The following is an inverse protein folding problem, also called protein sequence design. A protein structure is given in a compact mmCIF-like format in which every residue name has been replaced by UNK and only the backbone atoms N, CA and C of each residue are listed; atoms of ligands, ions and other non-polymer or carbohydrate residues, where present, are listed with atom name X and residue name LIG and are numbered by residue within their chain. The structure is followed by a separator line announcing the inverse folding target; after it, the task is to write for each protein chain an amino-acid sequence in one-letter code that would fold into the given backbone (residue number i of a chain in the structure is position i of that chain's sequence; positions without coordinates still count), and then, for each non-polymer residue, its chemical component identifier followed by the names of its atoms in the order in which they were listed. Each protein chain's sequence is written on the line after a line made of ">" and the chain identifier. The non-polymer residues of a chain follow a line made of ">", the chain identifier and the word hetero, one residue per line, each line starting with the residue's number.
data_IF_200073955598
#
_entry.id   IF_200073955598
#
_cell.length_a   1.000
_cell.length_b   1.000
_cell.length_c   1.000
_cell.angle_alpha   90.00
_cell.angle_beta   90.00
_cell.angle_gamma   90.00
#
_symmetry.space_group_name_H-M   'P 1'
#
loop_
_entity.id
_entity.type
_entity.pdbx_description
1 polymer ?
#
# COMPACT_ATOMS: atom_id res chain seq x y z
N UNK A 1 -2.59 -18.49 -1.23
CA UNK A 1 -2.05 -18.12 -3.08
C UNK A 1 -0.80 -17.76 -2.67
N UNK A 2 0.09 -18.29 -3.75
CA UNK A 2 1.43 -17.82 -3.86
C UNK A 2 2.22 -17.56 -4.97
N UNK A 3 2.57 -16.90 -5.23
CA UNK A 3 3.36 -16.68 -6.53
C UNK A 3 4.75 -17.85 -6.43
N UNK A 4 4.58 -18.87 -7.73
CA UNK A 4 5.32 -19.63 -8.36
C UNK A 4 6.36 -19.28 -9.34
N UNK A 5 5.73 -18.45 -10.56
CA UNK A 5 6.42 -18.18 -11.40
C UNK A 5 6.54 -16.59 -11.56
N UNK A 6 7.28 -15.67 -11.99
CA UNK A 6 7.61 -14.36 -12.53
C UNK A 6 8.48 -14.33 -13.59
N UNK A 7 7.39 -13.93 -14.50
CA UNK A 7 8.30 -13.35 -15.93
C UNK A 7 8.39 -11.89 -16.16
N UNK A 8 9.12 -11.14 -16.59
CA UNK A 8 9.02 -9.52 -17.19
C UNK A 8 9.53 -9.33 -18.06
N UNK A 9 9.00 -8.68 -18.87
CA UNK A 9 9.46 -8.19 -20.36
C UNK A 9 9.42 -6.85 -20.63
N UNK A 10 10.64 -6.06 -20.72
CA UNK A 10 11.24 -4.49 -20.74
C UNK A 10 10.23 -3.59 -19.98
N UNK A 11 10.19 -4.51 -18.33
CA UNK A 11 9.91 -3.69 -17.01
C UNK A 11 11.07 -2.78 -16.37
N UNK A 12 11.10 -1.66 -16.04
CA UNK A 12 12.36 -0.60 -15.44
C UNK A 12 13.62 -1.35 -16.00
N UNK A 13 14.59 -1.57 -15.64
CA UNK A 13 15.45 -2.35 -15.87
C UNK A 13 15.85 -4.03 -16.49
N UNK A 14 14.84 -4.38 -16.32
CA UNK A 14 14.88 -5.65 -16.83
C UNK A 14 14.30 -6.55 -18.55
N UNK A 15 15.35 -5.57 -19.18
CA UNK A 15 14.63 -5.96 -20.99
C UNK A 15 13.94 -7.72 -20.65
N UNK A 16 14.45 -8.93 -20.22
CA UNK A 16 13.68 -9.73 -19.86
C UNK A 16 14.76 -10.84 -18.46
N UNK A 17 13.36 -11.47 -17.64
CA UNK A 17 13.65 -12.34 -16.22
C UNK A 17 12.81 -12.84 -16.10
N UNK A 18 13.41 -14.36 -15.83
CA UNK A 18 12.13 -15.34 -15.44
C UNK A 18 12.77 -15.82 -13.80
N UNK A 19 11.83 -15.91 -13.07
CA UNK A 19 12.17 -16.49 -11.49
C UNK A 19 10.82 -17.30 -10.88
N UNK A 20 11.21 -18.56 -10.60
CA UNK A 20 11.02 -19.23 -9.64
C UNK A 20 10.64 -18.95 -8.19
N UNK A 21 9.46 -19.21 -7.84
CA UNK A 21 9.38 -19.22 -5.99
C UNK A 21 8.79 -20.07 -4.88
N UNK A 22 9.49 -20.68 -3.96
CA UNK A 22 9.15 -21.33 -3.23
C UNK A 22 7.79 -20.51 -2.28
N UNK A 23 6.79 -21.51 -2.22
CA UNK A 23 5.80 -20.81 -0.99
C UNK A 23 6.47 -21.12 0.38
N UNK A 24 7.25 -20.29 0.66
CA UNK A 24 8.18 -19.47 2.00
C UNK A 24 8.92 -18.71 1.57
N UNK A 25 10.02 -18.47 2.30
CA UNK A 25 10.99 -17.35 2.48
C UNK A 25 11.79 -17.37 1.01
N UNK A 26 11.80 -16.55 -0.28
CA UNK A 26 12.64 -16.38 -0.85
C UNK A 26 13.36 -15.22 -1.03
N UNK A 27 14.70 -15.28 -0.68
CA UNK A 27 15.77 -13.96 -0.61
C UNK A 27 16.35 -13.44 -2.21
N UNK A 28 16.28 -12.88 -2.48
CA UNK A 28 16.89 -11.95 -3.85
C UNK A 28 18.01 -11.28 -3.27
N UNK A 29 19.20 -11.55 -3.69
CA UNK A 29 20.40 -10.97 -3.52
C UNK A 29 21.38 -10.48 -4.85
N UNK A 30 22.42 -9.31 -4.50
CA UNK A 30 23.02 -9.08 -5.39
C UNK A 30 23.43 -7.64 -5.77
N UNK A 31 24.21 -7.18 -6.52
CA UNK A 31 25.02 -5.52 -6.47
C UNK A 31 23.97 -4.48 -5.99
N UNK A 32 23.86 -3.10 -5.98
CA UNK A 32 22.80 -2.48 -5.77
C UNK A 32 22.84 -1.57 -7.56
N UNK A 33 21.42 -1.84 -8.26
CA UNK A 33 21.21 -1.47 -9.00
C UNK A 33 20.51 -2.77 -9.81
N UNK A 34 20.84 -3.31 -9.54
CA UNK A 34 21.08 -4.77 -10.23
C UNK A 34 19.13 -4.89 -10.60
N UNK A 35 18.62 -4.10 -9.78
CA UNK A 35 17.04 -4.80 -10.17
C UNK A 35 15.95 -5.41 -8.93
N UNK A 36 16.41 -5.67 -7.92
CA UNK A 36 16.24 -6.25 -6.65
C UNK A 36 14.87 -5.80 -6.16
N UNK A 37 14.46 -4.46 -6.40
CA UNK A 37 13.18 -3.49 -5.87
C UNK A 37 12.41 -3.15 -6.74
N UNK A 38 12.75 -3.67 -7.99
CA UNK A 38 12.27 -3.45 -9.25
C UNK A 38 11.32 -5.12 -9.53
N UNK A 39 12.05 -6.27 -8.96
CA UNK A 39 11.33 -7.43 -9.24
C UNK A 39 10.01 -7.68 -7.86
N UNK A 40 10.44 -7.35 -6.81
CA UNK A 40 9.76 -7.00 -5.97
C UNK A 40 8.12 -5.71 -5.90
N UNK A 41 8.53 -4.70 -6.67
CA UNK A 41 7.60 -3.93 -7.69
C UNK A 41 6.95 -4.64 -8.55
N UNK A 42 7.33 -5.48 -9.47
CA UNK A 42 6.43 -6.15 -10.50
C UNK A 42 5.74 -7.25 -9.54
N UNK A 43 5.63 -7.90 -8.56
CA UNK A 43 4.88 -8.63 -7.62
C UNK A 43 3.80 -7.61 -7.15
N UNK A 44 4.08 -6.84 -6.69
CA UNK A 44 3.06 -5.47 -6.24
C UNK A 44 2.70 -5.06 -7.24
N UNK A 45 3.09 -5.08 -8.93
CA UNK A 45 2.40 -4.33 -9.82
C UNK A 45 1.41 -5.49 -10.61
N UNK A 46 1.45 -7.08 -10.27
CA UNK A 46 0.37 -8.03 -10.50
C UNK A 46 -0.68 -7.78 -9.62
N UNK A 47 -0.63 -7.36 -8.36
CA UNK A 47 -1.54 -7.85 -7.34
C UNK A 47 -2.30 -6.51 -7.40
N UNK A 48 -1.80 -5.19 -7.53
CA UNK A 48 -2.58 -3.83 -7.56
C UNK A 48 -2.57 -2.74 -8.87
N UNK A 49 -2.03 -3.89 -9.73
CA UNK A 49 -2.39 -3.02 -11.11
C UNK A 49 -1.50 -1.97 -11.17
N UNK A 50 -0.67 -1.17 -10.30
CA UNK A 50 -0.03 -0.18 -10.36
C UNK A 50 1.66 -0.27 -9.42
N UNK A 51 2.52 0.53 -9.74
CA UNK A 51 3.73 0.34 -9.28
C UNK A 51 3.58 0.81 -7.85
N UNK A 52 4.26 0.43 -6.59
CA UNK A 52 4.35 1.18 -5.82
C UNK A 52 5.19 2.66 -5.59
N UNK A 53 5.99 2.20 -6.32
CA UNK A 53 7.03 3.59 -6.69
C UNK A 53 6.85 4.76 -7.30
N UNK A 54 6.15 4.38 -8.61
CA UNK A 54 5.64 4.92 -9.99
C UNK A 54 4.33 5.27 -10.10
N UNK A 55 3.60 5.97 -10.12
CA UNK A 55 2.05 6.40 -10.61
C UNK A 55 1.89 6.13 -12.25
N UNK A 56 2.73 6.35 -13.02
CA UNK A 56 3.12 6.67 -14.38
C UNK A 56 3.24 5.22 -15.25
N UNK A 57 2.26 5.06 -15.66
CA UNK A 57 2.75 3.76 -16.05
C UNK A 57 3.42 3.43 -17.56
N UNK A 58 4.03 4.78 -18.36
CA UNK A 58 4.69 4.99 -18.99
C UNK A 58 6.06 5.11 -18.87
N UNK A 59 6.85 5.59 -17.54
CA UNK A 59 7.91 5.34 -17.26
C UNK A 59 8.32 4.21 -16.00
N UNK A 60 7.19 3.36 -16.62
CA UNK A 60 8.01 1.99 -16.36
C UNK A 60 8.19 0.90 -17.27
N UNK A 61 8.08 1.70 -18.34
CA UNK A 61 9.09 0.99 -19.66
C UNK A 61 10.43 1.11 -19.67
N UNK A 62 11.08 0.06 -19.64
CA UNK A 62 12.37 -0.05 -19.85
C UNK A 62 12.91 0.93 -21.05
N UNK A 63 14.04 1.55 -20.94
CA UNK A 63 14.47 2.70 -22.04
C UNK A 63 14.93 1.70 -23.06
N UNK A 64 14.39 2.85 -24.36
CA UNK A 64 14.03 2.12 -26.07
C UNK A 64 13.23 0.82 -26.32
N UNK A 65 12.42 0.76 -24.73
CA UNK A 65 11.25 -0.19 -25.33
C UNK A 65 10.07 0.61 -25.24
N UNK A 66 8.90 -0.12 -26.35
CA UNK A 66 7.60 0.66 -26.55
C UNK A 66 6.75 -0.11 -25.76
N UNK A 67 6.58 -1.07 -24.86
CA UNK A 67 5.95 -1.60 -23.93
C UNK A 67 6.50 -2.59 -22.82
N UNK A 68 5.82 -2.74 -21.81
CA UNK A 68 6.10 -3.82 -20.88
C UNK A 68 5.08 -4.84 -20.19
N UNK A 69 5.92 -6.03 -20.42
CA UNK A 69 5.18 -7.47 -19.38
C UNK A 69 5.38 -7.85 -18.53
N UNK A 70 3.95 -7.92 -17.62
CA UNK A 70 4.74 -8.58 -16.43
C UNK A 70 3.34 -9.79 -16.48
N UNK A 71 4.15 -11.02 -16.35
CA UNK A 71 3.43 -12.00 -15.79
C UNK A 71 3.63 -13.24 -14.51
N UNK A 72 2.63 -13.37 -14.39
CA UNK A 72 2.39 -14.49 -12.39
C UNK A 72 1.91 -15.37 -13.05
N UNK A 73 2.76 -16.47 -12.54
CA UNK A 73 2.04 -17.75 -12.10
C UNK A 73 1.68 -17.98 -10.56
N UNK A 74 0.67 -18.11 -10.02
CA UNK A 74 -0.01 -18.23 -9.01
C UNK A 74 -0.52 -19.42 -8.46
N UNK A 75 0.29 -19.99 -7.42
CA UNK A 75 -0.54 -21.42 -7.09
C UNK A 75 -1.56 -21.44 -5.59
N UNK A 76 -2.14 -22.16 -5.31
CA UNK A 76 -3.43 -22.30 -4.13
C UNK A 76 -4.35 -22.85 -4.49
N UNK A 77 -5.23 -22.86 -3.96
CA UNK A 77 -6.65 -23.65 -3.97
C UNK A 77 -7.25 -22.76 -5.12
N UNK A 78 -6.74 -21.77 -5.94
CA UNK A 78 -7.66 -21.43 -6.89
C UNK A 78 -6.32 -21.10 -7.84
N UNK A 79 -5.59 -21.78 -8.59
CA UNK A 79 -4.59 -21.42 -8.95
C UNK A 79 -4.97 -20.14 -10.57
N UNK A 80 -4.00 -19.62 -10.78
CA UNK A 80 -4.22 -18.40 -12.17
C UNK A 80 -3.37 -17.70 -12.65
N UNK A 81 -3.19 -17.83 -13.65
CA UNK A 81 -2.06 -17.00 -14.16
C UNK A 81 -2.70 -15.33 -14.62
N UNK A 82 -1.84 -14.45 -14.26
CA UNK A 82 -2.29 -13.06 -14.47
C UNK A 82 -1.28 -12.31 -15.11
N UNK A 83 -1.37 -11.65 -16.51
CA UNK A 83 -0.88 -10.95 -17.32
C UNK A 83 -1.30 -9.34 -17.46
N UNK A 84 0.02 -8.73 -16.90
CA UNK A 84 -0.11 -7.52 -17.13
C UNK A 84 0.36 -7.02 -18.52
N UNK A 85 0.09 -6.07 -19.48
CA UNK A 85 0.74 -5.41 -20.30
C UNK A 85 0.12 -4.06 -20.71
N UNK A 86 1.25 -3.09 -20.57
CA UNK A 86 1.31 -1.68 -21.10
C UNK A 86 1.71 -1.68 -22.60
N UNK A 87 1.14 -1.03 -23.33
CA UNK A 87 1.10 -0.66 -24.49
C UNK A 87 0.78 0.38 -25.11
N UNK A 88 1.20 1.22 -25.76
CA UNK A 88 0.30 2.30 -26.54
C UNK A 88 -0.45 3.38 -25.66
N UNK A 89 0.14 3.31 -24.31
CA UNK A 89 -0.79 4.20 -23.68
C UNK A 89 -1.94 3.35 -22.77
N UNK A 90 -1.85 2.22 -23.34
CA UNK A 90 -3.20 1.26 -23.06
C UNK A 90 -2.29 -0.23 -21.70
N UNK A 91 -3.04 0.03 -20.93
CA UNK A 91 -2.99 -0.93 -19.65
C UNK A 91 -4.09 -2.15 -19.70
N UNK A 92 -3.75 -3.51 -20.24
CA UNK A 92 -4.58 -4.83 -20.15
C UNK A 92 -4.35 -5.50 -19.07
N UNK A 93 -5.23 -6.36 -18.15
CA UNK A 93 -5.11 -7.44 -17.37
C UNK A 93 -5.55 -8.53 -17.67
N UNK A 94 -5.15 -9.57 -17.85
CA UNK A 94 -6.08 -10.55 -17.80
C UNK A 94 -5.72 -11.77 -17.27
N UNK A 95 -6.44 -12.37 -16.71
CA UNK A 95 -6.47 -13.83 -15.71
C UNK A 95 -6.99 -15.18 -16.84
N UNK A 96 -5.93 -15.89 -16.38
CA UNK A 96 -6.16 -17.24 -17.25
C UNK A 96 -6.53 -16.83 -19.02
N UNK A 97 -6.01 -16.21 -19.26
CA UNK A 97 -6.39 -15.49 -20.70
C UNK A 97 -7.81 -14.65 -21.14
N UNK A 98 -8.29 -14.46 -19.81
CA UNK A 98 -9.37 -13.85 -20.27
C UNK A 98 -9.10 -12.27 -19.71
N UNK A 99 -9.16 -10.90 -20.46
CA UNK A 99 -9.25 -10.17 -20.21
C UNK A 99 -9.90 -9.51 -18.69
N UNK A 100 -9.88 -8.29 -18.06
CA UNK A 100 -10.97 -8.06 -17.05
C UNK A 100 -11.31 -6.77 -17.49
N UNK A 101 -12.81 -6.55 -17.80
CA UNK A 101 -13.92 -5.45 -18.36
C UNK A 101 -13.62 -4.33 -17.60
N UNK A 102 -12.93 -4.36 -16.56
CA UNK A 102 -12.47 -3.23 -15.54
C UNK A 102 -11.14 -3.35 -14.97
N UNK A 103 -10.04 -2.69 -15.20
CA UNK A 103 -8.73 -3.29 -13.90
C UNK A 103 -9.27 -3.13 -12.79
N UNK A 104 -10.23 -2.09 -12.26
CA UNK A 104 -10.45 -2.13 -10.71
C UNK A 104 -11.44 -3.79 -9.94
N UNK A 105 -11.67 -4.28 -11.61
CA UNK A 105 -11.97 -5.88 -10.89
C UNK A 105 -10.99 -6.72 -9.98
N UNK A 106 -9.55 -6.33 -10.88
CA UNK A 106 -8.70 -7.39 -10.61
C UNK A 106 -8.10 -6.81 -9.31
N UNK A 107 -8.14 -5.87 -8.61
CA UNK A 107 -8.03 -5.12 -7.31
C UNK A 107 -8.08 -6.22 -6.51
N UNK A 108 -7.66 -6.85 -5.27
CA UNK A 108 -8.09 -7.70 -4.18
C UNK A 108 -8.32 -8.99 -4.47
N UNK A 109 -7.41 -9.28 -5.56
CA UNK A 109 -7.16 -10.84 -5.39
C UNK A 109 -6.48 -11.25 -5.48
N UNK A 110 -4.97 -10.72 -5.45
CA UNK A 110 -4.06 -10.88 -4.45
C UNK A 110 -3.74 -10.00 -3.90
N UNK A 111 -3.44 -10.01 -2.05
CA UNK A 111 -2.82 -8.99 -1.51
C UNK A 111 -1.40 -9.12 -1.48
N UNK A 112 -1.14 -8.20 -1.18
CA UNK A 112 0.38 -7.85 -1.07
C UNK A 112 0.51 -6.67 0.14
N UNK A 113 1.40 -7.35 1.32
CA UNK A 113 1.93 -6.53 1.96
C UNK A 113 3.43 -5.79 1.57
N UNK A 114 3.87 -4.29 1.06
CA UNK A 114 4.98 -3.90 0.63
C UNK A 114 5.80 -3.08 1.84
N UNK A 115 6.90 -3.81 2.12
CA UNK A 115 7.90 -2.86 3.18
C UNK A 115 9.35 -2.21 2.70
N UNK A 116 9.32 -1.04 2.41
CA UNK A 116 10.68 -0.13 1.71
C UNK A 116 11.53 0.79 2.42
N UNK A 117 12.42 0.94 2.39
CA UNK A 117 12.70 2.23 3.11
C UNK A 117 12.36 3.75 3.06
N UNK A 118 11.63 3.80 1.98
CA UNK A 118 10.95 4.80 1.45
C UNK A 118 9.37 4.96 2.62
N UNK A 119 9.02 3.67 3.36
CA UNK A 119 8.05 3.67 4.10
C UNK A 119 8.13 4.87 5.25
N UNK A 120 9.47 5.16 5.90
CA UNK A 120 9.47 6.40 6.75
C UNK A 120 8.55 7.43 6.17
N UNK A 121 8.39 8.01 5.20
CA UNK A 121 7.66 9.19 4.90
C UNK A 121 6.29 9.27 5.20
N UNK A 122 5.64 7.74 5.83
CA UNK A 122 4.26 7.75 6.14
C UNK A 122 4.47 8.28 7.76
N UNK A 123 5.11 8.76 8.72
CA UNK A 123 5.52 8.78 9.38
C UNK A 123 6.11 10.98 9.49
N UNK A 124 6.86 10.45 8.45
CA UNK A 124 7.50 12.13 8.16
C UNK A 124 6.89 13.16 7.53
N UNK A 125 6.29 12.15 6.04
CA UNK A 125 5.82 12.89 5.51
C UNK A 125 4.21 13.58 5.57
N UNK A 126 3.59 13.71 4.11
CA UNK A 126 2.51 14.96 3.99
C UNK A 126 1.12 13.43 5.11
N UNK A 127 0.09 14.24 4.89
CA UNK A 127 -1.41 13.35 5.41
C UNK A 127 -1.51 12.47 4.02
N UNK A 128 -1.26 13.24 2.95
CA UNK A 128 -1.66 12.16 1.55
C UNK A 128 -0.68 11.13 2.02
N UNK A 129 0.44 10.88 2.03
CA UNK A 129 0.97 9.61 2.10
C UNK A 129 0.18 8.67 3.15
N UNK A 130 -0.02 8.70 4.27
CA UNK A 130 -1.13 7.99 5.37
C UNK A 130 -2.20 8.12 4.95
N UNK A 131 -2.96 8.69 4.00
CA UNK A 131 -4.18 8.52 3.68
C UNK A 131 -4.20 7.87 2.54
N UNK A 132 -3.11 7.71 1.40
CA UNK A 132 -2.65 6.92 0.47
C UNK A 132 -2.30 5.20 0.97
N UNK A 133 -1.60 5.27 2.20
CA UNK A 133 -1.54 3.47 2.81
C UNK A 133 -3.47 3.32 3.25
N UNK A 134 -3.59 4.04 3.56
CA UNK A 134 -4.88 3.77 4.15
C UNK A 134 -5.74 3.04 3.08
N UNK A 135 -5.72 3.87 1.82
CA UNK A 135 -7.06 3.88 0.46
C UNK A 135 -6.41 2.63 0.20
N UNK A 136 -4.69 1.94 -0.02
CA UNK A 136 -4.22 1.34 -0.72
C UNK A 136 -4.10 -0.52 0.40
N UNK A 137 -4.64 -0.10 1.39
CA UNK A 137 -5.14 -1.21 2.67
C UNK A 137 -6.56 -1.64 2.33
N UNK A 138 -7.13 -0.54 2.08
CA UNK A 138 -8.86 -1.38 1.97
C UNK A 138 -8.97 -1.29 0.51
N UNK A 139 -8.67 -1.01 -0.31
CA UNK A 139 -8.58 -1.14 -1.73
C UNK A 139 -8.69 -2.72 -2.40
N UNK A 140 -7.59 -3.20 -1.84
CA UNK A 140 -7.34 -4.59 -1.60
C UNK A 140 -8.00 -5.73 -0.95
N UNK A 141 -9.05 -5.36 -0.31
CA UNK A 141 -9.73 -6.47 0.83
C UNK A 141 -11.46 -5.64 0.90
N UNK A 142 -12.14 -4.83 0.18
CA UNK A 142 -12.78 -4.46 0.13
C UNK A 142 -13.53 -3.35 -1.01
N UNK A 143 -14.18 -4.03 -2.11
CA UNK A 143 -14.72 -3.86 -2.97
C UNK A 143 -15.58 -2.30 -3.07
N UNK A 144 -16.31 -2.52 -2.05
CA UNK A 144 -17.42 -1.32 -2.22
C UNK A 144 -16.38 -0.12 -2.23
N UNK A 145 -15.32 -0.22 -0.87
CA UNK A 145 -14.55 1.14 -0.56
C UNK A 145 -13.78 1.43 -1.90
N UNK A 146 -13.18 0.53 -2.63
CA UNK A 146 -12.85 0.91 -3.96
C UNK A 146 -13.58 1.83 -4.65
N UNK A 147 -14.81 1.40 -4.95
CA UNK A 147 -15.90 1.56 -5.85
C UNK A 147 -16.27 3.25 -5.59
N UNK A 148 -16.23 3.72 -4.22
CA UNK A 148 -16.42 4.26 -3.75
C UNK A 148 -15.39 5.47 -3.81
N UNK A 149 -14.38 5.25 -2.69
CA UNK A 149 -13.30 6.02 -3.67
C UNK A 149 -12.64 6.27 -4.79
N UNK A 150 -13.55 5.69 -5.81
CA UNK A 150 -13.29 6.05 -7.04
C UNK A 150 -14.42 7.13 -7.35
N UNK A 151 -15.48 6.74 -6.79
CA UNK A 151 -16.63 7.64 -7.20
C UNK A 151 -16.13 9.42 -6.42
N UNK A 152 -15.79 9.32 -5.20
CA UNK A 152 -15.92 9.97 -4.70
C UNK A 152 -14.54 11.02 -4.89
N UNK A 153 -13.81 10.83 -5.33
CA UNK A 153 -12.44 11.45 -6.10
C UNK A 153 -12.17 12.08 -7.24
N UNK A 154 -13.46 10.93 -8.38
CA UNK A 154 -13.89 11.94 -9.21
C UNK A 154 -15.00 12.79 -9.34
N UNK A 155 -15.89 13.04 -8.24
CA UNK A 155 -16.34 13.86 -7.94
C UNK A 155 -15.63 15.35 -7.33
N UNK A 156 -15.06 15.24 -6.63
CA UNK A 156 -14.46 16.12 -5.34
C UNK A 156 -13.54 16.57 -6.94
N UNK A 157 -13.01 15.89 -7.49
CA UNK A 157 -12.31 16.62 -8.81
C UNK A 157 -13.27 17.73 -9.92
N UNK A 158 -14.20 17.33 -10.24
CA UNK A 158 -14.80 18.02 -11.06
C UNK A 158 -15.78 18.74 -10.03
N UNK A 159 -16.05 18.89 -9.33
CA UNK A 159 -16.71 19.91 -8.10
C UNK A 159 -15.56 21.30 -7.86
N UNK A 160 -14.21 20.46 -7.62
CA UNK A 160 -13.13 21.55 -7.18
C UNK A 160 -13.08 22.54 -8.58
N UNK A 161 -13.32 21.74 -10.08
CA UNK A 161 -13.30 22.28 -11.20
C UNK A 161 -13.96 23.26 -11.32
N UNK A 162 -15.63 23.27 -11.36
CA UNK A 162 -16.29 23.77 -11.02
C UNK A 162 -16.18 25.08 -10.11
N UNK A 163 -15.62 25.38 -9.07
CA UNK A 163 -15.42 25.91 -8.11
C UNK A 163 -14.45 27.09 -8.42
N UNK A 164 -12.92 26.26 -8.86
CA UNK A 164 -12.17 26.83 -9.70
C UNK A 164 -12.41 27.90 -11.33
N UNK A 165 -13.48 27.24 -12.11
CA UNK A 165 -14.27 27.96 -12.99
C UNK A 165 -15.23 29.56 -12.99
N UNK A 166 -15.16 29.12 -11.61
CA UNK A 166 -16.38 30.27 -11.10
C UNK A 166 -15.37 31.67 -10.90
N UNK A 167 -13.97 31.77 -10.52
CA UNK A 167 -12.56 32.78 -9.82
C UNK A 167 -13.65 33.27 -8.80
N UNK A 168 -14.10 32.74 -8.10
CA UNK A 168 -14.74 33.42 -6.68
C UNK A 168 -16.21 34.15 -7.01
N UNK A 169 -16.90 33.71 -7.96
CA UNK A 169 -18.25 34.30 -8.67
C UNK A 169 -19.18 33.74 -8.01
N UNK A 170 -20.38 34.12 -7.51
CA UNK A 170 -22.05 33.21 -7.13
C UNK A 170 -21.88 32.09 -7.83
N UNK A 171 -22.07 30.61 -7.23
CA UNK A 171 -22.22 29.75 -7.58
C UNK A 171 -23.73 29.31 -7.27
N UNK A 172 -24.70 28.62 -7.99
CA UNK A 172 -25.98 28.18 -7.49
C UNK A 172 -25.80 27.54 -6.33
N UNK A 173 -26.43 27.19 -5.13
CA UNK A 173 -25.92 25.98 -4.32
C UNK A 173 -26.37 24.55 -4.83
N UNK A 174 -27.79 24.93 -5.67
CA UNK A 174 -27.99 23.71 -6.63
C UNK A 174 -27.56 22.91 -7.34
N UNK A 175 -26.57 23.91 -8.39
CA UNK A 175 -25.37 23.23 -8.81
C UNK A 175 -24.44 22.74 -8.24
N UNK A 176 -24.03 23.21 -7.37
CA UNK A 176 -22.77 22.25 -6.09
C UNK A 176 -23.98 20.78 -5.27
N UNK A 177 -24.75 21.07 -5.54
CA UNK A 177 -25.86 20.26 -4.58
C UNK A 177 -25.75 18.55 -5.40
N UNK A 178 -25.48 19.19 -6.83
CA UNK A 178 -25.47 17.73 -7.49
C UNK A 178 -24.34 16.89 -7.92
N UNK A 179 -23.30 17.44 -7.01
CA UNK A 179 -22.26 16.54 -6.89
C UNK A 179 -22.08 16.26 -5.43
N UNK A 180 -22.51 16.92 -4.28
CA UNK A 180 -22.72 16.82 -3.00
C UNK A 180 -23.54 15.16 -2.98
N UNK A 181 -24.63 15.18 -3.85
CA UNK A 181 -25.50 13.95 -3.85
C UNK A 181 -24.74 12.98 -4.14
N UNK A 182 -23.95 13.00 -4.64
CA UNK A 182 -22.78 11.69 -5.01
C UNK A 182 -21.41 11.51 -4.00
N UNK A 183 -20.87 13.08 -3.61
CA UNK A 183 -19.95 12.83 -2.53
C UNK A 183 -19.97 12.11 -1.18
N UNK A 184 -21.24 12.97 -0.94
CA UNK A 184 -21.72 12.55 0.78
C UNK A 184 -21.90 11.05 1.06
N UNK A 185 -22.61 10.06 0.33
CA UNK A 185 -23.03 8.53 0.59
C UNK A 185 -21.31 8.13 0.39
N UNK A 186 -20.27 8.39 -0.55
CA UNK A 186 -19.42 8.02 -1.09
C UNK A 186 -18.54 8.46 0.44
N UNK A 187 -18.83 9.45 0.32
CA UNK A 187 -17.67 10.34 1.35
C UNK A 187 -17.89 9.24 3.14
N UNK A 188 -19.08 9.43 3.50
CA UNK A 188 -19.54 8.70 4.73
C UNK A 188 -19.29 6.98 4.61
N UNK A 189 -19.78 6.32 3.55
CA UNK A 189 -18.68 5.13 3.51
C UNK A 189 -17.37 5.04 4.19
N UNK A 190 -16.85 5.78 2.74
CA UNK A 190 -15.27 5.92 3.18
C UNK A 190 -15.08 6.40 4.67
N UNK A 191 -15.26 7.27 5.36
CA UNK A 191 -15.11 7.45 6.31
C UNK A 191 -15.63 6.53 7.62
N UNK A 192 -16.40 5.94 7.01
CA UNK A 192 -17.09 4.52 8.33
C UNK A 192 -15.46 3.39 8.77
N UNK A 193 -15.47 3.46 7.18
CA UNK A 193 -14.44 2.02 7.18
C UNK A 193 -12.91 2.28 7.06
N UNK A 194 -12.83 4.11 7.13
CA UNK A 194 -11.36 4.23 7.69
C UNK A 194 -11.04 4.13 8.83
N UNK A 195 -12.20 4.64 9.80
CA UNK A 195 -12.48 4.49 10.92
C UNK A 195 -12.43 3.01 11.34
N UNK A 196 -12.80 2.38 11.15
CA UNK A 196 -12.71 0.92 11.89
C UNK A 196 -11.58 -0.20 11.38
N UNK A 197 -11.27 0.49 10.34
CA UNK A 197 -9.83 0.08 9.90
C UNK A 197 -8.79 0.32 10.93
N UNK A 198 -8.78 1.87 11.37
CA UNK A 198 -7.55 2.34 12.03
C UNK A 198 -7.72 1.61 13.91
N UNK A 199 -9.36 1.00 13.70
CA UNK A 199 -9.22 0.83 15.57
C UNK A 199 -8.83 -0.63 14.96
N UNK A 200 -9.13 -1.18 14.35
CA UNK A 200 -8.84 -2.55 14.23
C UNK A 200 -7.34 -3.22 14.14
N UNK A 201 -6.32 -2.00 12.64
CA UNK A 201 -5.38 -1.80 12.64
C UNK A 201 -4.59 -1.90 14.32
N UNK A 202 -4.83 -0.80 15.23
CA UNK A 202 -4.39 -0.85 16.39
C UNK A 202 -3.78 -1.70 17.08
N UNK A 203 -5.39 -2.65 17.86
CA UNK A 203 -5.22 -4.35 17.93
C UNK A 203 -3.87 -5.08 17.70
N UNK A 204 -3.90 -4.96 16.24
CA UNK A 204 -2.41 -5.68 15.71
C UNK A 204 -1.09 -4.97 16.13
N UNK A 205 -1.19 -3.59 15.67
CA UNK A 205 0.04 -3.01 15.83
C UNK A 205 0.82 -2.84 17.07
N UNK A 206 -0.21 -2.77 18.37
CA UNK A 206 0.95 -2.31 19.74
C UNK A 206 1.76 -3.88 20.06
N UNK A 207 0.81 -5.13 20.25
CA UNK A 207 1.59 -6.18 20.71
C UNK A 207 2.81 -6.29 19.69
N UNK A 208 3.14 -6.05 18.00
CA UNK A 208 4.03 -6.08 17.33
C UNK A 208 5.20 -5.21 17.87
N UNK A 209 5.10 -3.64 17.79
CA UNK A 209 5.56 -2.84 17.66
C UNK A 209 6.43 -2.69 19.44
N UNK A 210 6.09 -3.42 20.42
CA UNK A 210 6.09 -3.69 21.87
C UNK A 210 7.39 -4.56 21.30
N UNK A 211 7.05 -5.82 20.58
CA UNK A 211 8.12 -7.38 20.77
C UNK A 211 9.22 -6.62 19.64
N UNK A 212 9.03 -5.01 18.85
CA UNK A 212 10.49 -5.03 18.46
C UNK A 212 11.12 -3.79 19.19
N UNK A 213 10.67 -2.63 20.10
CA UNK A 213 10.75 -2.05 20.88
C UNK A 213 11.05 -2.67 22.41
N UNK A 214 11.09 -3.76 22.90
CA UNK A 214 11.41 -4.49 23.94
C UNK A 214 9.59 -3.55 25.39
N UNK A 215 9.10 -3.56 24.49
CA UNK A 215 7.97 -3.38 25.81
C UNK A 215 7.93 -2.10 26.18
N UNK A 216 9.04 -0.94 25.78
CA UNK A 216 9.44 0.09 26.91
C UNK A 216 8.69 1.22 26.08
N UNK A 217 7.75 1.66 25.62
CA UNK A 217 7.28 2.56 24.82
C UNK A 217 5.10 2.35 23.96
N UNK A 218 4.89 3.21 24.53
CA UNK A 218 3.62 3.08 24.19
C UNK A 218 3.02 3.63 22.84
N UNK A 219 2.97 3.16 21.62
CA UNK A 219 2.60 3.44 20.55
C UNK A 219 1.33 3.77 20.71
N UNK A 220 0.90 4.82 19.49
CA UNK A 220 -0.57 5.00 19.28
C UNK A 220 -0.38 5.28 18.10
N UNK A 221 -1.80 4.81 17.27
CA UNK A 221 -2.37 5.72 16.22
C UNK A 221 -3.88 6.00 16.47
N UNK A 222 -3.80 7.57 15.61
CA UNK A 222 -5.50 8.12 15.80
C UNK A 222 -5.91 8.64 14.50
N UNK A 223 -7.03 8.62 13.94
CA UNK A 223 -7.59 8.76 12.92
C UNK A 223 -8.35 10.04 13.03
N UNK A 224 -7.78 11.16 12.19
CA UNK A 224 -8.40 12.58 12.46
C UNK A 224 -8.92 12.54 11.15
N UNK A 225 -10.14 13.63 11.64
CA UNK A 225 -11.00 13.39 10.27
C UNK A 225 -12.29 14.88 10.41
N UNK A 226 -12.12 15.84 9.45
CA UNK A 226 -13.21 16.71 9.69
C UNK A 226 -14.79 16.74 9.93
N UNK A 227 -14.98 15.65 9.56
CA UNK A 227 -16.09 14.24 9.67
C UNK A 227 -16.87 13.96 11.21
N UNK A 228 -15.68 14.28 12.03
CA UNK A 228 -16.18 14.16 13.59
C UNK A 228 -16.81 15.20 13.95
N UNK A 229 -16.57 15.96 13.32
CA UNK A 229 -17.11 17.44 13.99
C UNK A 229 -18.89 17.04 13.73
N UNK A 230 -19.48 16.76 13.27
CA UNK A 230 -20.80 16.82 12.55
C UNK A 230 -21.29 16.01 11.37
N UNK A 231 -22.61 16.08 10.80
CA UNK A 231 -23.02 15.67 9.71
C UNK A 231 -22.38 16.33 8.82
N UNK A 232 -21.92 15.36 7.61
CA UNK A 232 -21.09 15.76 6.41
C UNK A 232 -21.97 16.64 5.52
N UNK A 233 -23.27 16.98 5.00
CA UNK A 233 -24.19 17.63 4.72
C UNK A 233 -24.08 18.73 5.29
N UNK A 234 -24.26 19.05 6.35
CA UNK A 234 -24.01 20.44 7.16
C UNK A 234 -23.18 21.35 6.93
N UNK A 235 -21.61 20.44 7.28
CA UNK A 235 -20.33 20.71 7.01
C UNK A 235 -19.93 21.45 5.60
N UNK A 236 -20.38 20.71 4.76
CA UNK A 236 -20.82 21.06 3.51
C UNK A 236 -21.08 22.53 3.09
N UNK A 237 -22.40 22.17 3.90
CA UNK A 237 -23.30 23.87 3.74
C UNK A 237 -22.40 24.94 4.64
N UNK A 238 -21.96 24.66 5.67
CA UNK A 238 -21.11 25.79 6.85
C UNK A 238 -20.50 26.22 5.95
N UNK A 239 -19.13 25.42 4.84
CA UNK A 239 -17.86 25.57 4.44
C UNK A 239 -17.93 26.09 3.26
N UNK A 240 -19.48 26.07 2.82
CA UNK A 240 -19.37 26.89 0.89
C UNK A 240 -18.91 28.42 1.06
N UNK A 241 -18.64 29.00 1.74
CA UNK A 241 -17.89 30.61 1.81
C UNK A 241 -16.38 30.21 1.82
N UNK A 242 -16.02 29.35 1.96
CA UNK A 242 -14.61 29.08 1.94
C UNK A 242 -14.23 28.50 0.65
N UNK A 243 -15.06 27.68 0.33
CA UNK A 243 -14.99 26.93 -0.85
C UNK A 243 -15.06 27.66 -1.95
N UNK A 244 -15.89 28.36 -1.99
CA UNK A 244 -15.79 29.87 -2.68
C UNK A 244 -14.62 30.56 -2.98
N UNK A 245 -14.01 31.36 -1.72
CA UNK A 245 -13.11 31.53 -1.66
C UNK A 245 -11.50 31.07 -2.15
N UNK A 246 -11.68 29.99 -1.53
CA UNK A 246 -10.14 28.78 -2.09
C UNK A 246 -10.19 28.11 -2.89
N UNK A 247 -11.63 28.60 -3.96
CA UNK A 247 -11.61 27.36 -5.20
C UNK A 247 -11.51 26.13 -5.12
N UNK A 248 -11.66 25.35 -3.94
CA UNK A 248 -11.75 24.24 -3.81
C UNK A 248 -12.28 23.37 -2.32
N UNK A 249 -12.81 22.11 -2.77
CA UNK A 249 -13.47 22.16 -1.53
C UNK A 249 -12.97 21.68 0.14
N UNK A 250 -12.99 22.42 1.25
CA UNK A 250 -12.44 22.75 2.31
C UNK A 250 -12.64 21.53 3.34
N UNK A 251 -13.61 20.58 2.99
CA UNK A 251 -13.80 19.59 4.15
C UNK A 251 -14.61 18.36 3.52
N UNK A 252 -14.18 17.24 4.32
CA UNK A 252 -14.34 16.03 3.73
C UNK A 252 -13.17 14.94 3.89
N UNK A 253 -13.37 13.95 3.12
CA UNK A 253 -12.39 12.59 3.59
C UNK A 253 -11.01 12.17 3.21
N UNK A 254 -11.19 13.33 1.92
CA UNK A 254 -9.46 14.31 1.46
C UNK A 254 -8.71 14.83 2.19
N UNK A 255 -9.17 15.53 3.69
CA UNK A 255 -8.96 15.97 4.20
C UNK A 255 -8.04 15.24 5.82
N UNK A 256 -8.75 13.82 5.71
CA UNK A 256 -8.27 12.93 6.77
C UNK A 256 -6.79 12.62 7.19
N UNK A 257 -6.35 12.75 8.37
CA UNK A 257 -4.64 12.28 8.78
C UNK A 257 -5.35 11.38 9.64
N UNK A 258 -3.96 10.64 9.76
CA UNK A 258 -3.47 9.64 11.02
C UNK A 258 -2.85 10.80 11.81
N UNK A 259 -2.57 10.14 12.80
CA UNK A 259 -1.11 10.84 14.01
C UNK A 259 -0.76 9.58 14.87
N UNK A 260 0.53 9.69 14.68
CA UNK A 260 1.19 8.77 15.23
C UNK A 260 1.75 9.27 16.28
N UNK A 261 2.01 8.52 17.61
CA UNK A 261 2.87 9.21 18.63
C UNK A 261 3.19 7.94 19.33
N UNK A 262 4.54 8.46 20.46
CA UNK A 262 5.05 7.28 21.27
C UNK A 262 5.17 8.08 22.60
N UNK A 263 3.79 7.15 23.34
CA UNK A 263 3.05 8.13 24.72
C UNK A 263 2.04 8.97 24.03
N UNK A 264 2.84 10.53 24.60
CA UNK A 264 1.78 11.81 24.51
C UNK A 264 2.76 12.49 23.52
N UNK A 265 3.52 12.46 22.90
CA UNK A 265 4.57 13.20 21.85
C UNK A 265 4.50 12.22 20.63
N UNK A 266 4.02 13.38 19.44
CA UNK A 266 3.77 13.14 18.27
C UNK A 266 5.74 12.47 17.85
N UNK A 267 5.20 11.19 17.41
CA UNK A 267 6.27 10.48 16.51
C UNK A 267 7.32 11.55 15.82
N UNK A 268 6.38 12.18 14.64
CA UNK A 268 7.19 12.71 13.82
C UNK A 268 8.31 13.83 14.57
N UNK A 269 7.73 14.60 15.68
CA UNK A 269 8.47 15.83 16.14
C UNK A 269 9.72 15.22 16.90
N UNK A 270 9.27 14.05 17.73
CA UNK A 270 10.11 13.32 18.73
C UNK A 270 11.26 11.90 18.81
N UNK A 271 10.25 11.28 17.80
CA UNK A 271 10.64 9.91 17.57
C UNK A 271 12.00 9.87 17.18
N UNK A 272 13.42 9.09 17.37
CA UNK A 272 14.31 8.82 17.11
C UNK A 272 14.29 7.95 15.52
N UNK A 273 15.41 7.87 15.15
CA UNK A 273 15.25 7.18 13.61
C UNK A 273 14.88 5.25 13.68
N UNK A 274 15.82 5.05 15.23
CA UNK A 274 15.10 3.61 15.58
C UNK A 274 13.55 3.76 15.67
N UNK A 275 13.20 4.40 16.43
CA UNK A 275 11.70 4.61 16.90
C UNK A 275 10.34 4.52 15.23
N UNK A 276 11.59 5.55 14.54
CA UNK A 276 9.82 6.03 13.23
C UNK A 276 10.23 4.26 12.18
N UNK A 277 11.16 3.54 12.20
CA UNK A 277 11.63 2.25 11.56
C UNK A 277 10.43 1.14 12.31
N UNK A 278 11.26 1.55 13.55
CA UNK A 278 10.18 0.13 14.79
C UNK A 278 8.17 0.18 13.82
N UNK A 279 8.34 2.12 14.29
CA UNK A 279 7.04 2.12 14.33
C UNK A 279 6.37 1.52 12.73
N UNK A 280 6.91 2.08 11.60
CA UNK A 280 6.50 1.64 10.17
C UNK A 280 6.72 0.57 10.24
N UNK A 281 7.65 -0.49 10.59
CA UNK A 281 7.55 -1.73 9.94
C UNK A 281 6.16 -2.45 11.32
N UNK A 282 6.56 -2.35 11.82
CA UNK A 282 4.85 -2.69 13.06
C UNK A 282 3.67 -2.09 12.10
N UNK A 283 3.66 -0.70 11.89
CA UNK A 283 2.77 -0.89 11.21
C UNK A 283 2.18 -1.30 10.16
N UNK A 284 3.34 -1.72 9.31
CA UNK A 284 2.97 -2.51 8.15
C UNK A 284 2.52 -4.24 8.30
N UNK A 285 3.60 -4.72 9.08
CA UNK A 285 3.14 -6.13 9.58
C UNK A 285 1.59 -5.54 10.14
N UNK A 286 1.19 -4.88 11.11
CA UNK A 286 0.25 -4.99 11.20
C UNK A 286 -1.24 -5.23 10.25
N UNK A 287 -0.76 -4.80 9.13
CA UNK A 287 -1.94 -4.14 7.85
C UNK A 287 -1.47 -5.33 7.54
N UNK A 288 -0.46 -6.71 7.51
CA UNK A 288 -0.49 -7.86 7.73
C UNK A 288 -1.51 -9.13 7.94
N UNK A 289 -1.16 -8.42 9.35
CA UNK A 289 -2.26 -9.68 10.08
C UNK A 289 -3.96 -8.73 9.90
N UNK A 290 -4.07 -7.96 9.71
CA UNK A 290 -5.66 -6.85 9.54
C UNK A 290 -5.86 -8.26 8.03
N UNK A 291 -5.36 -7.88 6.92
CA UNK A 291 -5.21 -8.84 6.02
C UNK A 291 -6.05 -10.09 6.15
N UNK A 292 -4.88 -10.74 6.74
CA UNK A 292 -5.46 -12.32 6.80
C UNK A 292 -6.46 -12.61 7.99
N UNK A 293 -6.61 -11.68 8.79
CA UNK A 293 -7.92 -11.81 9.64
C UNK A 293 -9.18 -11.36 8.81
N UNK A 294 -9.27 -10.65 8.26
CA UNK A 294 -10.40 -10.17 7.34
C UNK A 294 -10.72 -11.57 6.14
N UNK A 295 -9.75 -11.45 5.37
CA UNK A 295 -9.79 -12.12 4.15
C UNK A 295 -9.30 -13.85 4.37
N UNK A 296 -9.00 -14.50 5.78
CA UNK A 296 -8.44 -15.65 5.86
C UNK A 296 -7.74 -16.52 4.95
N UNK A 297 -6.78 -15.13 4.01
CA UNK A 297 -5.70 -15.94 2.98
C UNK A 297 -4.50 -14.97 3.84
N UNK A 298 -2.88 -15.61 3.89
CA UNK A 298 -1.97 -14.93 4.32
C UNK A 298 -1.53 -13.99 2.72
N UNK A 299 -1.37 -12.86 2.90
CA UNK A 299 -0.71 -11.76 1.64
C UNK A 299 0.72 -11.92 1.56
N UNK A 300 0.74 -11.94 0.62
CA UNK A 300 2.45 -11.95 0.30
C UNK A 300 3.04 -11.15 0.75
N UNK A 301 4.45 -10.73 1.94
CA UNK A 301 4.54 -9.89 2.17
C UNK A 301 6.12 -9.62 1.38
N UNK A 302 5.69 -8.41 1.14
CA UNK A 302 7.12 -8.29 0.30
C UNK A 302 8.66 -7.10 1.68
N UNK A 303 9.79 -7.27 1.21
CA UNK A 303 10.62 -7.11 2.12
C UNK A 303 12.03 -5.81 1.65
N UNK A 304 11.87 -4.65 1.27
CA UNK A 304 13.03 -4.13 0.39
C UNK A 304 14.17 -3.67 0.66
N UNK A 305 15.13 -4.17 1.15
CA UNK A 305 16.19 -3.27 1.81
C UNK A 305 16.50 -3.08 3.51
N UNK A 306 15.68 -4.33 3.70
CA UNK A 306 15.07 -3.66 5.15
C UNK A 306 15.95 -3.93 6.14
N UNK A 307 17.39 -4.57 5.59
CA UNK A 307 18.15 -4.91 6.82
C UNK A 307 19.05 -3.68 7.11
N UNK A 308 19.10 -2.95 6.14
CA UNK A 308 20.49 -1.97 5.67
C UNK A 308 20.06 -0.78 6.70
N UNK A 309 19.16 -0.46 7.23
CA UNK A 309 18.84 0.09 7.73
C UNK A 309 17.98 -0.20 9.36
N UNK A 310 18.45 -1.10 9.71
CA UNK A 310 17.51 -1.29 11.08
C UNK A 310 19.39 -2.08 12.37
N UNK A 311 19.07 -1.22 13.33
CA UNK A 311 19.87 -2.39 14.44
C UNK A 311 20.02 -3.77 13.77
N UNK A 312 20.89 -4.63 14.25
CA UNK A 312 21.07 -5.68 14.34
C UNK A 312 20.21 -6.79 15.11
N UNK A 313 19.87 -6.05 16.30
CA UNK A 313 18.80 -6.77 17.01
C UNK A 313 17.48 -6.65 16.66
N UNK A 314 17.05 -5.83 16.39
CA UNK A 314 15.80 -5.83 15.59
C UNK A 314 15.45 -6.58 14.34
N UNK A 315 16.70 -6.29 13.43
CA UNK A 315 16.62 -7.37 12.51
C UNK A 315 16.48 -8.86 12.98
N UNK A 316 17.38 -9.14 13.44
CA UNK A 316 16.79 -10.59 14.67
C UNK A 316 15.48 -10.68 15.01
N UNK A 317 14.84 -9.95 15.47
CA UNK A 317 13.54 -10.10 16.36
C UNK A 317 12.31 -9.98 15.16
N UNK A 318 12.67 -8.65 14.04
CA UNK A 318 11.66 -8.97 12.56
C UNK A 318 12.06 -10.63 11.97
N UNK A 319 12.82 -11.26 11.85
CA UNK A 319 13.08 -12.78 11.67
C UNK A 319 12.46 -13.68 11.80
N UNK A 320 12.95 -13.09 13.18
CA UNK A 320 11.86 -14.60 14.33
C UNK A 320 10.60 -14.11 14.50
N UNK A 321 9.93 -13.13 14.27
CA UNK A 321 8.24 -12.69 14.14
C UNK A 321 8.04 -13.09 12.40
N UNK A 322 8.84 -13.14 11.12
CA UNK A 322 8.64 -13.29 10.30
C UNK A 322 8.63 -14.96 9.41
N UNK A 323 9.36 -15.51 10.33
CA UNK A 323 10.30 -16.53 10.28
C UNK A 323 9.42 -17.81 10.98
N UNK A 324 8.44 -17.18 12.24
CA UNK A 324 7.62 -18.10 12.88
C UNK A 324 6.47 -18.44 12.04
N UNK A 325 5.31 -19.56 12.63
CA UNK A 325 4.17 -20.06 11.44
C UNK A 325 3.20 -18.76 11.66
N UNK A 326 2.65 -18.43 10.64
CA UNK A 326 1.88 -17.51 10.42
C UNK A 326 1.89 -16.77 9.41
N UNK A 327 3.18 -16.27 8.76
CA UNK A 327 3.32 -15.86 7.36
C UNK A 327 3.10 -16.28 6.24
N UNK A 328 2.82 -16.23 5.00
CA UNK A 328 2.50 -16.61 3.94
C UNK A 328 3.99 -16.78 3.08
N UNK A 329 3.69 -16.44 2.02
CA UNK A 329 4.74 -16.20 0.97
C UNK A 329 5.52 -15.20 1.64
N UNK A 330 6.55 -15.12 1.49
CA UNK A 330 8.08 -13.97 1.87
C UNK A 330 8.72 -13.56 0.92
N UNK A 331 8.94 -12.40 0.03
CA UNK A 331 10.24 -12.16 -1.09
C UNK A 331 10.90 -10.91 -0.26
N UNK A 332 12.11 -11.05 0.02
CA UNK A 332 13.73 -10.28 0.83
C UNK A 332 14.63 -9.59 -0.48
N UNK A 333 14.35 -8.15 -0.51
CA UNK A 333 15.95 -8.23 -0.97
C UNK A 333 16.92 -8.26 -0.31
N UNK A 334 18.20 -8.43 -0.41
CA UNK A 334 19.61 -7.80 0.28
C UNK A 334 20.52 -7.59 -0.40
N UNK A 335 21.60 -6.43 -0.39
CA UNK A 335 22.78 -6.47 -1.08
C UNK A 335 23.81 -7.55 -0.68
N UNK A 336 23.39 -8.36 0.36
CA UNK A 336 24.45 -9.43 0.92
C UNK A 336 23.95 -10.57 1.41
N UNK A 337 24.39 -12.07 0.48
CA UNK A 337 24.28 -13.01 0.87
C UNK A 337 24.24 -13.51 2.10
N UNK A 338 25.63 -13.23 2.14
CA UNK A 338 25.97 -13.72 3.92
C UNK A 338 25.18 -13.05 5.05
N UNK A 339 24.45 -12.04 4.92
CA UNK A 339 23.70 -11.32 5.63
C UNK A 339 22.33 -12.23 5.88
N UNK A 340 22.04 -12.78 4.93
CA UNK A 340 20.27 -13.39 4.85
C UNK A 340 20.58 -14.68 5.13
N UNK A 341 22.03 -15.68 5.09
CA UNK A 341 22.50 -16.64 5.23
C UNK A 341 22.12 -16.74 6.45
N UNK A 342 23.19 -16.12 7.19
CA UNK A 342 23.13 -15.94 8.79
C UNK A 342 21.78 -15.71 9.59
N UNK A 343 21.18 -14.43 9.25
CA UNK A 343 19.85 -14.53 9.38
C UNK A 343 18.78 -15.98 9.84
N UNK A 344 18.74 -16.47 8.15
CA UNK A 344 17.96 -17.49 8.35
C UNK A 344 18.36 -18.77 8.49
N UNK A 345 19.31 -18.97 9.04
CA UNK A 345 20.17 -20.47 9.02
C UNK A 345 19.13 -21.31 10.67
N UNK A 346 18.18 -20.90 10.88
CA UNK A 346 17.62 -21.97 11.38
C UNK A 346 15.94 -21.89 10.99
N UNK A 347 15.88 -21.76 9.82
CA UNK A 347 14.85 -21.97 9.23
C UNK A 347 14.95 -23.24 7.97
N UNK A 348 14.28 -23.95 8.07
CA UNK A 348 14.30 -25.22 7.11
C UNK A 348 13.86 -25.34 5.36
N UNK A 349 15.52 -25.46 5.10
CA UNK A 349 15.91 -25.45 3.80
C UNK A 349 14.56 -25.59 2.64
N UNK A 350 13.53 -26.07 3.06
CA UNK A 350 12.22 -26.66 2.05
C UNK A 350 11.61 -25.44 2.16
N UNK A 351 11.90 -24.50 2.88
CA UNK A 351 11.01 -23.37 2.54
C UNK A 351 12.05 -21.49 2.51
N UNK A 352 13.19 -22.16 2.38
CA UNK A 352 14.05 -21.22 2.07
C UNK A 352 14.77 -21.14 0.37
N UNK A 353 14.38 -20.01 -0.25
CA UNK A 353 14.93 -20.46 -1.98
C UNK A 353 15.45 -19.12 -2.08
N UNK A 354 17.07 -19.14 -2.41
CA UNK A 354 17.92 -18.00 -2.69
C UNK A 354 17.94 -17.68 -4.11
N UNK A 355 17.74 -16.81 -4.68
CA UNK A 355 18.10 -15.63 -5.98
C UNK A 355 19.31 -15.12 -5.87
N UNK A 356 20.36 -15.46 -6.92
CA UNK A 356 21.22 -14.32 -7.19
C UNK A 356 20.97 -13.87 -8.34
N UNK A 357 21.08 -12.40 -8.32
CA UNK A 357 20.75 -11.53 -9.41
C UNK A 357 21.99 -10.81 -10.10
#
# INVERSE_FOLDING_TARGET
>A
VHLQRLQLFHFKNHSERSLEFCNGINTITGANGVGKTNILDAVHYLANAKSYFNGIDSQIIEHDASFFTIKGHFEGEAPADILVQFEGGKKSIKKNDKAYPRLLDHVGMIQTVFITPYDIELALGNSDDRRKFVDLSLCQIDKAYLQNLSIYKKTLEQRNALLKSMQGRYIDPDLLGSFDAKLIPAGLLIYARRKAFVDDLLSHFVGIYQSLSQGTENPSISYESPLHAGDFATLLQDTYRLDMASQRTSVGIHKDDLQFNLGEFPLKKFGSQGQIKSFIIALKLAQYNYFQSVTNNHPILLLDDIFEKIDEQRAQRLIEMVGASGYGQILITDTHASRVETHFQHIDANKLHHHLL
#
